data_IF_905233813722
#
_entry.id   IF_905233813722
#
_cell.length_a   1.000
_cell.length_b   1.000
_cell.length_c   1.000
_cell.angle_alpha   90.00
_cell.angle_beta   90.00
_cell.angle_gamma   90.00
#
_symmetry.space_group_name_H-M   'P 1'
#
loop_
_entity.id
_entity.type
_entity.pdbx_description
1 polymer ?
#
# COMPACT_ATOMS: atom_id res chain seq x y z
N UNK A 1 12.41 -9.31 4.94
CA UNK A 1 13.11 -8.37 6.14
C UNK A 1 12.20 -8.18 7.35
N UNK A 2 11.81 -8.32 8.47
CA UNK A 2 10.86 -8.39 9.58
C UNK A 2 10.50 -6.81 9.64
N UNK A 3 9.36 -6.52 10.38
CA UNK A 3 8.72 -5.67 10.36
C UNK A 3 10.05 -5.04 11.78
N UNK A 4 9.71 -5.66 12.64
CA UNK A 4 10.36 -5.66 13.85
C UNK A 4 12.17 -5.11 13.76
N UNK A 5 12.98 -5.10 12.68
CA UNK A 5 14.06 -4.57 12.25
C UNK A 5 13.86 -3.29 11.89
N UNK A 6 12.72 -2.61 11.11
CA UNK A 6 12.49 -1.02 11.43
C UNK A 6 12.49 -0.22 12.83
N UNK A 7 13.38 1.08 12.12
CA UNK A 7 13.31 1.84 13.46
C UNK A 7 11.88 2.83 13.82
N UNK A 8 11.18 2.48 14.67
CA UNK A 8 10.07 3.53 14.96
C UNK A 8 8.69 3.23 13.88
N UNK A 9 8.46 1.86 13.12
CA UNK A 9 7.48 1.73 12.14
C UNK A 9 5.97 2.08 12.96
N UNK A 10 5.40 2.82 12.60
CA UNK A 10 3.91 3.30 12.97
C UNK A 10 3.16 2.07 11.98
N UNK A 11 2.13 0.97 13.04
CA UNK A 11 0.96 0.21 12.66
C UNK A 11 -0.30 1.48 12.48
N UNK A 12 -0.42 1.18 11.08
CA UNK A 12 -1.97 2.16 10.16
C UNK A 12 -3.61 1.31 10.68
N UNK A 13 -2.96 0.02 10.23
CA UNK A 13 -4.33 -0.66 10.53
C UNK A 13 -3.48 -2.42 10.27
N UNK A 14 -4.64 -3.64 10.80
CA UNK A 14 -5.01 -4.53 10.20
C UNK A 14 -5.70 -4.69 9.39
N UNK A 15 -6.30 -6.00 8.60
CA UNK A 15 -6.73 -6.45 7.21
C UNK A 15 -7.13 -7.44 7.36
N UNK A 16 -9.27 -7.87 7.14
CA UNK A 16 -9.33 -9.11 8.10
C UNK A 16 -10.11 -9.78 6.12
N UNK A 17 -10.66 -10.73 5.94
CA UNK A 17 -11.21 -11.00 5.02
C UNK A 17 -12.85 -10.41 5.40
N UNK A 18 -13.66 -9.84 3.92
CA UNK A 18 -14.93 -9.25 4.32
C UNK A 18 -16.06 -10.69 3.99
N UNK A 19 -16.40 -11.20 5.17
CA UNK A 19 -16.99 -12.33 4.54
C UNK A 19 -18.65 -11.91 3.89
N UNK A 20 -18.93 -10.93 3.77
CA UNK A 20 -20.39 -10.16 3.54
C UNK A 20 -20.38 -10.60 1.81
N UNK A 21 -21.28 -11.78 1.46
CA UNK A 21 -20.97 -12.08 -0.32
C UNK A 21 -21.62 -10.73 -0.92
N UNK A 22 -22.14 -9.81 0.18
CA UNK A 22 -23.27 -8.43 -1.19
C UNK A 22 -21.96 -7.18 -0.99
N UNK A 23 -21.02 -7.70 -0.25
CA UNK A 23 -20.02 -6.16 -0.36
C UNK A 23 -18.96 -6.83 -1.36
N UNK A 24 -18.31 -6.00 -2.51
CA UNK A 24 -18.15 -6.06 -3.56
C UNK A 24 -16.34 -6.26 -2.86
N UNK A 25 -15.79 -5.45 -1.84
CA UNK A 25 -14.36 -5.54 -1.00
C UNK A 25 -14.15 -6.67 -0.80
N UNK A 26 -13.07 -7.57 -1.11
CA UNK A 26 -12.60 -8.83 -0.80
C UNK A 26 -11.94 -8.91 1.09
N UNK A 27 -12.04 -7.52 1.22
CA UNK A 27 -11.23 -7.70 2.82
C UNK A 27 -11.48 -6.14 3.46
N UNK A 28 -11.61 -6.29 4.70
CA UNK A 28 -11.54 -4.73 5.42
C UNK A 28 -10.97 -4.09 6.15
N UNK A 29 -10.79 -3.15 6.47
CA UNK A 29 -9.58 -2.50 7.38
C UNK A 29 -10.28 -1.57 8.88
N UNK A 30 -9.30 -2.13 9.67
CA UNK A 30 -9.35 -2.05 11.44
C UNK A 30 -8.57 -0.91 11.52
N UNK A 31 -8.60 0.13 11.36
CA UNK A 31 -7.79 1.66 11.64
C UNK A 31 -7.27 1.63 13.17
N UNK A 32 -6.11 1.52 13.23
CA UNK A 32 -5.17 2.03 14.53
C UNK A 32 -5.91 3.14 15.31
N UNK A 33 -6.32 2.93 16.27
CA UNK A 33 -7.20 4.19 17.07
C UNK A 33 -6.37 5.10 17.88
N UNK A 34 -4.44 4.45 17.96
CA UNK A 34 -3.81 5.04 18.79
C UNK A 34 -2.78 5.99 18.08
N UNK A 35 -3.61 5.73 16.38
CA UNK A 35 -2.57 6.75 15.79
C UNK A 35 -3.92 7.91 15.15
N UNK A 36 -3.29 9.27 15.67
CA UNK A 36 -4.12 10.26 15.05
C UNK A 36 -4.69 10.22 14.09
N UNK A 37 -6.02 10.42 13.72
CA UNK A 37 -6.41 10.36 12.07
C UNK A 37 -6.20 11.64 11.36
N UNK A 38 -5.60 13.13 11.43
CA UNK A 38 -5.11 13.84 10.96
C UNK A 38 -4.12 12.91 10.46
N UNK A 39 -2.88 12.76 11.33
CA UNK A 39 -1.29 11.94 10.47
C UNK A 39 -2.09 11.25 9.59
N UNK A 40 -3.22 10.33 9.77
CA UNK A 40 -3.55 9.11 8.40
C UNK A 40 -3.98 10.12 7.52
N UNK A 41 -4.43 10.84 7.39
CA UNK A 41 -5.40 11.76 6.36
C UNK A 41 -4.52 12.72 5.40
N UNK A 42 -3.58 13.40 6.71
CA UNK A 42 -2.63 14.53 5.52
C UNK A 42 -1.93 14.27 4.50
N UNK A 43 -1.58 15.26 3.87
CA UNK A 43 -0.97 15.13 2.17
C UNK A 43 0.60 15.30 2.82
N UNK A 44 1.04 14.39 3.39
CA UNK A 44 2.89 14.09 3.48
C UNK A 44 3.36 12.71 2.82
N UNK A 45 4.54 13.23 2.05
CA UNK A 45 5.41 12.01 1.56
C UNK A 45 5.30 10.79 2.67
N UNK A 46 5.00 9.90 2.11
CA UNK A 46 5.57 8.66 3.22
C UNK A 46 5.45 7.59 2.31
N UNK A 47 6.60 6.61 3.16
CA UNK A 47 7.23 5.41 3.13
C UNK A 47 5.89 4.23 3.91
N UNK A 48 5.21 3.31 3.22
CA UNK A 48 4.65 2.44 3.57
C UNK A 48 4.88 0.76 3.65
N UNK A 49 4.54 -0.20 4.02
CA UNK A 49 5.01 -1.51 4.39
C UNK A 49 3.97 -2.22 4.62
N UNK A 50 3.54 -3.02 3.86
CA UNK A 50 2.04 -4.18 3.71
C UNK A 50 3.39 -5.25 4.17
N UNK A 51 2.86 -5.96 5.44
CA UNK A 51 3.61 -6.78 6.54
C UNK A 51 2.36 -8.00 5.91
N UNK A 52 3.09 -9.20 6.17
CA UNK A 52 2.55 -10.43 6.07
C UNK A 52 3.32 -11.53 7.55
N UNK A 53 2.64 -11.71 8.46
CA UNK A 53 3.44 -12.41 9.84
C UNK A 53 4.24 -12.03 9.77
N UNK A 54 4.34 -10.47 9.97
CA UNK A 54 5.48 -9.76 10.55
C UNK A 54 6.74 -9.60 9.37
N UNK A 55 6.83 -10.46 8.32
CA UNK A 55 7.64 -10.05 6.88
C UNK A 55 6.82 -9.26 5.93
N UNK A 56 8.11 -8.04 5.42
CA UNK A 56 7.28 -7.20 4.47
C UNK A 56 7.52 -7.85 3.36
N UNK A 57 6.55 -7.90 2.93
CA UNK A 57 5.81 -8.27 1.60
C UNK A 57 5.79 -7.16 0.34
N UNK A 58 5.59 -5.87 0.71
CA UNK A 58 5.93 -4.61 -0.35
C UNK A 58 6.59 -3.29 0.90
N UNK A 59 6.65 -2.56 0.03
CA UNK A 59 7.16 -0.77 -0.14
C UNK A 59 6.58 -0.59 -0.74
N UNK A 60 5.91 0.56 -0.70
CA UNK A 60 5.29 1.69 -1.19
C UNK A 60 5.52 3.31 -0.74
N UNK A 61 4.52 4.15 -1.43
CA UNK A 61 4.79 5.33 -1.13
C UNK A 61 3.27 6.14 -1.23
N UNK A 62 3.02 7.10 -0.47
CA UNK A 62 1.71 7.69 -0.77
C UNK A 62 2.29 9.71 -0.43
N UNK A 63 1.57 9.69 -1.43
CA UNK A 63 1.81 11.80 -1.86
C UNK A 63 0.17 12.08 -1.55
N UNK A 64 -1.12 11.17 -1.56
CA UNK A 64 -2.05 12.03 -1.86
C UNK A 64 -3.00 12.81 -0.82
N UNK A 65 -3.64 13.52 -1.41
CA UNK A 65 -4.39 14.43 -0.72
C UNK A 65 -5.12 13.71 0.44
N UNK A 66 -5.84 12.59 0.59
CA UNK A 66 -5.98 12.08 1.78
C UNK A 66 -5.07 11.11 2.72
N UNK A 67 -3.77 11.32 2.29
CA UNK A 67 -2.66 10.54 3.02
C UNK A 67 -3.25 9.06 2.49
N UNK A 68 -2.35 8.03 3.54
CA UNK A 68 -2.36 6.72 3.78
C UNK A 68 -3.74 5.92 3.85
N UNK A 69 -4.63 6.92 4.62
CA UNK A 69 -6.28 6.54 4.37
C UNK A 69 -6.64 5.93 2.56
N UNK A 70 -6.61 7.46 2.00
CA UNK A 70 -6.58 7.20 0.26
C UNK A 70 -5.67 5.86 -0.64
N UNK A 71 -4.70 5.67 0.08
CA UNK A 71 -3.79 5.14 -0.15
C UNK A 71 -4.56 3.27 -0.31
N UNK A 72 -4.75 2.76 0.69
CA UNK A 72 -5.47 2.01 1.39
C UNK A 72 -6.84 1.66 0.88
N UNK A 73 -7.26 2.62 1.01
CA UNK A 73 -9.06 2.58 0.40
C UNK A 73 -9.21 2.65 -1.31
N UNK A 74 -7.72 3.14 -1.84
CA UNK A 74 -7.75 2.67 -3.40
C UNK A 74 -7.13 1.52 -3.49
N UNK A 75 -6.52 0.69 -2.79
CA UNK A 75 -6.18 -0.77 -2.93
C UNK A 75 -7.46 -1.34 -2.82
N UNK A 76 -8.24 -1.20 -1.78
CA UNK A 76 -9.37 -2.09 -1.07
C UNK A 76 -10.89 -1.50 -2.24
N UNK A 77 -11.08 -0.85 -2.92
CA UNK A 77 -11.61 -0.35 -3.55
C UNK A 77 -11.87 -0.72 -5.18
N UNK A 78 -10.52 -0.90 -5.26
CA UNK A 78 -10.20 -1.92 -6.91
C UNK A 78 -10.75 -3.25 -7.55
N UNK A 79 -11.03 -3.78 -6.16
CA UNK A 79 -11.75 -4.60 -6.56
C UNK A 79 -13.39 -4.92 -7.16
N UNK A 80 -14.05 -3.49 -6.92
CA UNK A 80 -15.37 -2.81 -6.97
C UNK A 80 -15.48 -2.37 -8.65
N UNK A 81 -15.21 -1.91 -8.62
CA UNK A 81 -14.95 -0.78 -9.66
C UNK A 81 -14.06 0.03 -10.52
N UNK A 82 -14.48 0.31 -11.58
CA UNK A 82 -13.18 1.47 -12.35
C UNK A 82 -12.52 0.96 -12.97
N UNK A 83 -11.10 0.91 -13.43
CA UNK A 83 -9.95 0.88 -14.00
C UNK A 83 -8.71 1.05 -13.58
N UNK A 84 -8.65 -0.05 -12.38
CA UNK A 84 -7.14 0.08 -11.38
C UNK A 84 -6.32 -0.49 -12.24
N UNK A 85 -5.11 0.26 -12.09
CA UNK A 85 -3.41 -0.25 -12.42
C UNK A 85 -3.44 -2.13 -12.54
N UNK A 86 -2.65 -2.12 -12.81
CA UNK A 86 -2.27 -3.51 -12.57
C UNK A 86 -1.70 -4.09 -11.13
N UNK A 87 -0.85 -2.68 -10.64
CA UNK A 87 -0.09 -2.50 -9.39
C UNK A 87 -1.30 -2.49 -8.51
N UNK A 88 -2.76 -1.86 -8.19
CA UNK A 88 -3.59 -1.77 -7.31
C UNK A 88 -4.82 -2.90 -7.56
N UNK A 89 -4.42 -3.49 -8.08
CA UNK A 89 -5.69 -4.47 -8.50
C UNK A 89 -4.88 -5.55 -8.07
N UNK A 90 -3.65 -5.80 -8.25
CA UNK A 90 -2.59 -7.36 -7.69
C UNK A 90 -2.43 -6.88 -6.40
N UNK A 91 -2.22 -6.13 -5.73
CA UNK A 91 -2.29 -5.64 -4.22
C UNK A 91 -3.26 -6.24 -3.62
N UNK A 92 -4.73 -5.60 -4.11
CA UNK A 92 -5.73 -5.97 -3.18
C UNK A 92 -5.80 -7.55 -3.72
N UNK A 93 -5.68 -8.18 -5.00
CA UNK A 93 -5.65 -9.70 -4.77
C UNK A 93 -4.65 -10.28 -4.09
N UNK A 94 -3.80 -10.26 -4.16
CA UNK A 94 -2.61 -11.08 -3.14
C UNK A 94 -2.69 -10.21 -1.48
N UNK A 95 -3.39 -9.63 -1.16
CA UNK A 95 -4.15 -8.91 0.28
C UNK A 95 -4.97 -10.54 0.49
N UNK A 96 -6.27 -10.59 -0.23
CA UNK A 96 -7.14 -11.55 -0.13
C UNK A 96 -6.49 -12.96 0.10
N UNK A 97 -5.78 -13.35 -0.71
CA UNK A 97 -5.15 -14.54 -0.61
C UNK A 97 -4.16 -14.74 0.22
N UNK A 98 -3.82 -14.14 0.87
CA UNK A 98 -2.96 -14.20 2.23
C UNK A 98 -3.77 -14.26 3.29
N UNK A 99 -4.57 -13.70 3.65
CA UNK A 99 -5.96 -13.46 4.64
C UNK A 99 -6.67 -14.66 4.56
N UNK A 100 -7.27 -15.36 2.92
CA UNK A 100 -8.34 -16.34 2.92
C UNK A 100 -6.66 -17.88 3.22
N UNK A 101 -5.69 -17.37 3.11
CA UNK A 101 -4.41 -18.33 3.52
C UNK A 101 -4.18 -18.83 5.26
N UNK A 102 -5.03 -17.83 6.11
CA UNK A 102 -5.30 -17.29 7.29
C UNK A 102 -3.89 -16.60 7.94
N UNK A 103 -3.09 -15.92 6.96
CA UNK A 103 -1.76 -15.02 7.81
C UNK A 103 -2.49 -13.69 8.29
N UNK A 104 -1.87 -13.14 8.97
CA UNK A 104 -1.90 -11.98 9.26
C UNK A 104 -1.62 -11.26 8.47
N UNK A 105 -2.43 -9.79 8.15
CA UNK A 105 -1.41 -8.61 7.43
C UNK A 105 -1.71 -7.55 7.73
N UNK A 106 -0.93 -6.61 8.16
CA UNK A 106 -0.64 -5.47 8.43
C UNK A 106 -0.33 -4.48 7.48
N UNK A 107 -0.74 -3.28 7.80
CA UNK A 107 -0.05 -2.05 6.99
C UNK A 107 1.06 -1.13 8.08
N UNK A 108 2.16 -0.96 8.08
CA UNK A 108 2.85 0.25 8.90
C UNK A 108 3.50 1.36 7.61
N UNK A 109 3.76 2.60 8.23
CA UNK A 109 4.13 3.42 7.68
C UNK A 109 5.63 3.84 8.85
N UNK A 110 6.22 4.89 8.18
CA UNK A 110 7.47 6.05 8.31
C UNK A 110 6.75 7.20 8.10
N UNK A 111 6.51 7.89 9.39
CA UNK A 111 5.44 9.22 9.02
C UNK A 111 7.38 10.59 9.41
N UNK A 112 6.78 10.88 8.36
CA UNK A 112 7.86 12.20 8.26
C UNK A 112 6.65 13.45 8.38
N UNK A 113 7.02 14.40 9.30
CA UNK A 113 7.04 15.32 9.65
C UNK A 113 7.03 16.35 8.56
N UNK A 114 5.96 17.54 8.14
CA UNK A 114 6.27 19.03 7.20
C UNK A 114 7.24 19.35 8.12
N UNK A 115 8.37 20.12 7.14
CA UNK A 115 9.44 20.39 7.28
C UNK A 115 9.70 21.90 7.16
N UNK A 116 9.52 23.56 7.57
CA UNK A 116 9.80 24.73 6.73
C UNK A 116 10.54 24.81 5.96
N UNK A 117 10.92 24.91 4.55
CA UNK A 117 12.20 25.33 3.34
C UNK A 117 11.66 26.85 2.99
N UNK A 118 12.91 27.63 2.86
CA UNK A 118 12.98 28.89 2.71
C UNK A 118 12.57 29.31 0.85
N UNK A 119 12.43 29.46 0.15
CA UNK A 119 12.51 29.60 -1.23
C UNK A 119 12.18 30.80 -1.68
N UNK A 120 13.69 31.04 -2.19
CA UNK A 120 14.10 32.17 -3.47
C UNK A 120 12.91 32.37 -4.58
N UNK A 121 12.15 33.00 -4.49
CA UNK A 121 11.45 33.95 -6.22
C UNK A 121 11.87 34.42 -6.94
N UNK A 122 11.46 34.59 -8.09
CA UNK A 122 12.11 35.76 -9.04
C UNK A 122 12.48 36.95 -9.18
N UNK A 123 11.57 37.37 -7.79
CA UNK A 123 11.69 38.81 -7.56
C UNK A 123 12.55 39.03 -6.45
N UNK A 124 13.60 38.24 -6.16
CA UNK A 124 14.44 37.94 -5.05
C UNK A 124 13.59 38.10 -3.91
N UNK A 125 12.52 37.88 -3.35
CA UNK A 125 11.74 37.51 -2.36
C UNK A 125 12.00 36.56 -1.56
N UNK A 126 11.80 36.13 -0.71
CA UNK A 126 12.25 34.57 0.21
C UNK A 126 10.86 34.72 0.98
N UNK A 127 10.16 33.65 0.49
CA UNK A 127 9.10 32.63 0.87
C UNK A 127 9.55 31.53 1.92
N UNK A 128 8.78 31.32 2.90
CA UNK A 128 8.84 30.07 3.72
C UNK A 128 7.47 29.62 3.80
N UNK A 129 7.58 28.47 3.41
CA UNK A 129 6.33 26.95 2.87
C UNK A 129 7.12 25.73 3.74
N UNK A 130 5.35 25.11 4.68
CA UNK A 130 5.82 23.90 5.04
C UNK A 130 5.63 23.05 3.99
N UNK A 131 6.40 21.57 4.23
CA UNK A 131 6.67 20.98 2.75
C UNK A 131 7.02 19.55 3.26
N UNK A 132 6.57 18.67 2.70
CA UNK A 132 7.52 16.96 3.38
C UNK A 132 7.81 16.81 2.30
N UNK A 133 9.18 15.87 2.42
CA UNK A 133 9.85 14.65 1.60
C UNK A 133 8.80 14.02 0.86
N UNK A 134 9.16 14.10 -0.67
CA UNK A 134 8.69 12.95 -1.41
C UNK A 134 8.40 11.56 -1.05
N UNK A 135 7.73 11.29 -0.73
CA UNK A 135 7.24 9.73 -0.56
C UNK A 135 7.84 8.61 -1.61
N UNK A 136 7.85 9.05 -2.99
CA UNK A 136 8.54 8.44 -3.80
C UNK A 136 10.14 7.76 -3.84
N UNK A 137 10.91 9.34 -3.32
CA UNK A 137 12.38 9.55 -2.46
C UNK A 137 12.23 8.44 -1.09
N UNK A 138 11.47 8.47 -0.53
CA UNK A 138 11.38 7.76 0.44
C UNK A 138 11.36 6.13 0.22
N UNK A 139 10.58 6.09 -0.33
CA UNK A 139 10.13 4.41 -1.18
C UNK A 139 11.34 4.04 -1.76
N UNK A 140 12.07 4.80 -2.73
CA UNK A 140 12.87 4.23 -3.38
C UNK A 140 14.64 3.98 -2.54
N UNK A 141 14.71 4.80 -1.48
CA UNK A 141 15.45 4.38 -0.40
C UNK A 141 15.37 3.28 0.69
N UNK A 142 14.11 3.13 0.48
CA UNK A 142 13.78 1.94 1.70
C UNK A 142 14.08 0.62 0.71
N UNK A 143 13.76 0.62 -0.61
CA UNK A 143 14.13 -0.36 -1.63
C UNK A 143 15.79 -0.96 -1.65
N UNK A 144 16.37 0.54 -1.44
CA UNK A 144 17.38 0.36 -1.81
C UNK A 144 17.77 -0.15 -1.08
N UNK A 145 17.62 0.01 0.46
CA UNK A 145 18.06 -0.76 1.92
C UNK A 145 17.45 -2.17 1.48
N UNK A 146 16.30 -2.13 1.63
CA UNK A 146 15.78 -3.64 1.19
C UNK A 146 16.51 -5.03 0.51
N UNK A 147 16.56 -4.37 -0.33
CA UNK A 147 17.70 -4.67 -1.80
C UNK A 147 18.82 -5.08 -1.47
N UNK A 148 20.01 -4.23 -1.03
CA UNK A 148 21.31 -4.42 -0.14
C UNK A 148 21.21 -5.75 0.72
N UNK A 149 20.27 -5.77 1.56
CA UNK A 149 19.89 -6.55 2.86
C UNK A 149 19.52 -8.41 2.56
N UNK A 150 18.93 -8.05 1.16
CA UNK A 150 18.33 -9.27 0.80
C UNK A 150 18.49 -9.97 -1.10
N UNK A 151 19.85 -8.96 -1.38
CA UNK A 151 19.63 -9.40 -2.32
C UNK A 151 18.69 -9.44 -3.64
N UNK A 152 17.40 -8.96 -3.36
CA UNK A 152 16.38 -8.85 -4.16
C UNK A 152 15.06 -7.85 -3.45
N UNK A 153 14.27 -7.39 -4.32
CA UNK A 153 13.12 -6.39 -3.57
C UNK A 153 12.13 -7.47 -2.89
N UNK A 154 10.68 -6.73 -1.98
CA UNK A 154 10.04 -7.52 -1.47
C UNK A 154 8.93 -7.86 -2.73
N UNK A 155 8.84 -9.34 -1.97
CA UNK A 155 7.84 -10.15 -2.47
C UNK A 155 6.78 -9.76 -3.74
N UNK A 156 6.02 -8.43 -3.48
CA UNK A 156 4.96 -7.53 -4.12
C UNK A 156 5.57 -6.32 -4.77
N UNK A 157 6.53 -6.20 -4.95
CA UNK A 157 7.60 -5.02 -5.75
C UNK A 157 7.46 -5.80 -7.10
N UNK A 158 6.72 -6.20 -7.92
CA UNK A 158 7.42 -7.14 -8.52
C UNK A 158 7.39 -5.98 -10.05
N UNK A 159 7.11 -4.63 -10.36
CA UNK A 159 7.36 -4.05 -11.13
C UNK A 159 8.92 -3.02 -10.67
N UNK A 160 8.97 -3.15 -9.39
CA UNK A 160 10.38 -2.69 -9.67
C UNK A 160 11.24 -4.03 -9.88
N UNK A 161 11.13 -4.59 -9.16
CA UNK A 161 11.71 -5.91 -9.82
C UNK A 161 11.75 -6.37 -10.87
N UNK A 162 11.09 -5.69 -12.09
CA UNK A 162 11.41 -6.17 -13.37
C UNK A 162 10.34 -7.93 -13.52
N UNK A 163 9.53 -7.88 -12.76
CA UNK A 163 8.82 -9.36 -12.65
C UNK A 163 7.48 -8.64 -13.78
N UNK A 164 7.23 -9.80 -14.38
CA UNK A 164 5.47 -9.65 -14.48
C UNK A 164 4.43 -10.10 -13.39
N UNK A 165 3.21 -9.36 -13.34
CA UNK A 165 1.86 -9.77 -12.95
C UNK A 165 1.72 -10.90 -12.97
N UNK A 166 1.40 -11.91 -11.63
CA UNK A 166 1.20 -13.35 -12.06
C UNK A 166 0.07 -13.62 -13.24
N UNK A 167 -0.40 -14.62 -13.92
CA UNK A 167 -1.45 -14.84 -15.08
C UNK A 167 -2.84 -14.00 -14.20
N UNK A 168 -2.96 -15.36 -12.86
CA UNK A 168 -4.54 -15.22 -12.59
C UNK A 168 -4.74 -13.56 -11.67
N UNK A 169 -4.17 -12.89 -11.62
CA UNK A 169 -4.20 -11.45 -11.58
C UNK A 169 -4.16 -10.76 -12.73
N UNK A 170 -3.52 -11.01 -13.78
CA UNK A 170 -4.23 -10.26 -14.95
C UNK A 170 -5.69 -10.21 -15.31
N UNK A 171 -5.58 -11.81 -15.60
CA UNK A 171 -7.13 -12.52 -16.14
C UNK A 171 -8.37 -11.64 -14.85
N UNK A 172 -8.13 -11.61 -13.60
CA UNK A 172 -9.21 -10.86 -12.68
C UNK A 172 -9.36 -9.97 -13.02
N UNK A 173 -8.24 -9.23 -13.23
CA UNK A 173 -8.37 -7.80 -13.30
C UNK A 173 -9.21 -7.12 -15.15
N UNK A 174 -9.07 -7.89 -15.82
CA UNK A 174 -9.30 -8.16 -17.56
C UNK A 174 -10.90 -8.39 -17.30
N UNK A 175 -11.15 -9.40 -16.56
CA UNK A 175 -12.58 -9.77 -16.07
C UNK A 175 -13.31 -8.45 -14.91
N UNK A 176 -12.30 -7.71 -14.34
CA UNK A 176 -13.19 -6.55 -13.67
C UNK A 176 -13.30 -5.55 -14.41
N UNK A 177 -12.39 -5.50 -15.95
CA UNK A 177 -12.75 -4.77 -16.65
C UNK A 177 -13.82 -4.73 -17.27
N UNK A 178 -14.56 -6.17 -17.66
CA UNK A 178 -15.56 -6.24 -18.75
C UNK A 178 -17.09 -6.52 -17.38
N UNK A 179 -16.82 -6.01 -16.05
CA UNK A 179 -17.86 -6.00 -15.59
C UNK A 179 -18.18 -7.15 -14.28
N UNK A 180 -16.80 -8.47 -14.32
CA UNK A 180 -17.56 -8.74 -13.74
C UNK A 180 -15.68 -8.93 -12.51
N UNK A 181 -16.22 -8.66 -11.71
CA UNK A 181 -15.34 -8.45 -10.63
C UNK A 181 -14.82 -9.85 -9.61
N UNK A 182 -13.99 -10.06 -9.22
CA UNK A 182 -13.51 -11.49 -8.73
C UNK A 182 -14.35 -11.51 -7.22
N UNK A 183 -14.58 -12.20 -6.89
CA UNK A 183 -15.12 -13.34 -5.48
C UNK A 183 -14.51 -13.99 -4.75
N UNK A 184 -14.32 -13.95 -3.39
CA UNK A 184 -13.74 -14.56 -2.11
C UNK A 184 -13.69 -16.16 -2.72
N UNK A 185 -15.28 -16.59 -3.26
CA UNK A 185 -15.02 -18.44 -3.42
C UNK A 185 -14.02 -18.54 -4.83
N UNK A 186 -13.88 -17.69 -5.90
CA UNK A 186 -13.37 -17.89 -7.34
C UNK A 186 -11.44 -17.80 -6.34
N UNK A 187 -11.34 -17.22 -5.33
CA UNK A 187 -9.74 -17.19 -5.30
C UNK A 187 -9.48 -18.60 -4.20
N UNK A 188 -10.48 -18.69 -3.20
CA UNK A 188 -10.67 -20.31 -2.48
C UNK A 188 -10.56 -21.34 -3.44
N UNK A 189 -11.20 -21.46 -4.66
CA UNK A 189 -11.46 -22.68 -5.44
C UNK A 189 -10.04 -22.65 -5.97
N UNK A 190 -9.22 -21.49 -6.27
CA UNK A 190 -7.65 -21.72 -6.92
C UNK A 190 -6.85 -21.72 -5.63
N UNK A 191 -7.21 -21.83 -4.42
CA UNK A 191 -6.00 -21.62 -3.78
C UNK A 191 -6.04 -23.64 -2.67
N UNK A 192 -7.11 -23.83 -3.00
CA UNK A 192 -7.66 -25.40 -2.25
C UNK A 192 -8.23 -26.19 -2.87
#
# INVERSE_FOLDING_TARGET
>A
MNINELTNPIKVCDLSLNENDNDRALWNITWNRDVNNTILSQKNGRCYYIVVNSEIFKIGYSDCNGGIKSTIGSYRSSGNSGRPSDRTHGIHVLIAEQLLLGNKVEIYFHYNPLINVNLTLMDGSVVSIENSISGKILELKNMEIYKNKHNDFPVWNLQEAGKPWPTHIQESRNNLLSGNPLKLNEIKERLF
#
